data_IF_165376907488
#
_entry.id   IF_165376907488
#
_cell.length_a   1.000
_cell.length_b   1.000
_cell.length_c   1.000
_cell.angle_alpha   90.00
_cell.angle_beta   90.00
_cell.angle_gamma   90.00
#
_symmetry.space_group_name_H-M   'P 1'
#
loop_
_entity.id
_entity.type
_entity.pdbx_description
1 polymer ?
#
# COMPACT_ATOMS: atom_id res chain seq x y z
N UNK A 1 -51.31 3.25 12.66
CA UNK A 1 -51.93 2.13 13.56
C UNK A 1 -51.15 1.09 12.92
N UNK A 2 -50.64 0.31 13.41
CA UNK A 2 -50.44 -0.71 14.48
C UNK A 2 -50.28 -2.12 13.20
N UNK A 3 -49.00 -2.63 13.84
CA UNK A 3 -48.92 -3.83 13.98
C UNK A 3 -49.75 -5.18 13.96
N UNK A 4 -49.62 -6.67 13.56
CA UNK A 4 -50.20 -8.08 14.63
C UNK A 4 -49.13 -8.96 13.27
N UNK A 5 -48.22 -9.18 13.59
CA UNK A 5 -47.85 -10.95 14.41
C UNK A 5 -48.52 -11.60 14.49
N UNK A 6 -47.92 -12.38 12.89
CA UNK A 6 -48.47 -14.35 13.53
C UNK A 6 -47.50 -15.18 14.65
N UNK A 7 -48.20 -15.22 15.55
CA UNK A 7 -47.98 -16.14 16.53
C UNK A 7 -48.55 -17.58 16.34
N UNK A 8 -47.99 -18.47 15.96
CA UNK A 8 -48.20 -20.36 16.13
C UNK A 8 -48.67 -20.27 17.68
N UNK A 9 -49.55 -21.01 17.42
CA UNK A 9 -50.20 -21.47 18.94
C UNK A 9 -49.85 -22.43 19.63
N UNK A 10 -49.88 -22.81 21.00
CA UNK A 10 -49.76 -24.08 21.71
C UNK A 10 -51.18 -24.70 21.78
N UNK A 11 -50.69 -25.89 21.99
CA UNK A 11 -51.87 -26.63 22.48
C UNK A 11 -51.04 -27.67 23.28
N UNK A 12 -51.53 -27.59 24.65
CA UNK A 12 -51.40 -28.83 25.80
C UNK A 12 -52.74 -29.66 25.70
N UNK A 13 -53.07 -30.99 25.96
CA UNK A 13 -53.83 -32.01 25.91
C UNK A 13 -53.38 -32.67 27.03
N UNK A 14 -54.30 -32.33 27.99
CA UNK A 14 -54.10 -33.68 29.36
C UNK A 14 -55.27 -34.22 29.02
N UNK A 15 -55.44 -35.57 29.13
CA UNK A 15 -56.30 -36.49 29.43
C UNK A 15 -56.50 -36.93 30.99
N UNK A 16 -57.22 -36.79 31.93
CA UNK A 16 -57.75 -37.66 32.94
C UNK A 16 -58.24 -38.71 32.52
N UNK A 17 -58.03 -39.80 33.13
CA UNK A 17 -59.04 -40.96 33.16
C UNK A 17 -58.30 -41.30 34.70
N UNK A 18 -59.68 -41.38 35.44
CA UNK A 18 -60.09 -42.15 36.62
C UNK A 18 -60.59 -44.05 36.55
N UNK A 19 -59.66 -45.04 36.70
CA UNK A 19 -60.47 -46.20 36.93
C UNK A 19 -59.46 -47.01 38.40
N UNK A 20 -60.12 -47.54 39.26
CA UNK A 20 -59.87 -48.21 40.06
C UNK A 20 -59.38 -49.83 39.52
N UNK A 21 -58.71 -50.29 40.67
CA UNK A 21 -58.22 -51.87 40.67
C UNK A 21 -56.75 -52.74 40.12
N UNK A 22 -55.78 -53.08 41.13
CA UNK A 22 -55.86 -54.38 40.81
C UNK A 22 -53.71 -54.44 40.24
N UNK A 23 -53.09 -54.97 41.03
CA UNK A 23 -51.75 -55.43 40.92
C UNK A 23 -50.73 -54.61 39.96
N UNK A 24 -49.55 -54.04 40.75
CA UNK A 24 -48.61 -53.49 40.22
C UNK A 24 -47.37 -54.84 39.59
N UNK A 25 -47.52 -55.01 38.55
CA UNK A 25 -46.32 -55.79 38.34
C UNK A 25 -44.51 -55.18 38.70
N UNK A 26 -43.92 -55.25 39.36
CA UNK A 26 -42.66 -54.67 39.19
C UNK A 26 -41.79 -54.60 38.19
N UNK A 27 -42.07 -53.53 37.07
CA UNK A 27 -41.26 -53.05 36.18
C UNK A 27 -40.08 -52.76 36.60
N UNK A 28 -39.08 -53.84 36.45
CA UNK A 28 -37.75 -53.21 36.40
C UNK A 28 -37.78 -52.52 35.39
N UNK A 29 -36.97 -50.91 35.50
CA UNK A 29 -36.54 -50.42 34.71
C UNK A 29 -36.28 -50.09 33.51
N UNK A 30 -37.13 -49.49 32.70
CA UNK A 30 -37.01 -49.22 31.33
C UNK A 30 -36.80 -47.45 31.68
N UNK A 31 -35.87 -47.07 31.55
CA UNK A 31 -36.05 -45.61 31.53
C UNK A 31 -36.67 -44.71 29.82
N UNK A 32 -37.71 -44.72 29.99
CA UNK A 32 -38.38 -43.98 28.67
C UNK A 32 -38.13 -42.38 29.52
N UNK A 33 -37.33 -41.18 29.04
CA UNK A 33 -37.25 -40.28 29.38
C UNK A 33 -38.36 -40.17 28.12
N UNK A 34 -39.43 -39.58 28.91
CA UNK A 34 -40.73 -38.87 28.21
C UNK A 34 -39.49 -37.32 27.36
N UNK A 35 -40.25 -37.02 25.96
CA UNK A 35 -39.40 -36.15 24.82
C UNK A 35 -39.67 -34.66 25.33
N UNK A 36 -40.46 -34.54 26.90
CA UNK A 36 -40.52 -33.33 27.81
C UNK A 36 -39.28 -33.25 28.24
N UNK A 37 -38.55 -34.10 29.17
CA UNK A 37 -37.01 -34.23 29.90
C UNK A 37 -36.12 -33.76 29.32
N UNK A 38 -36.24 -35.07 28.01
CA UNK A 38 -35.16 -34.34 27.32
C UNK A 38 -34.76 -33.28 26.66
N UNK A 39 -36.22 -32.19 25.76
CA UNK A 39 -36.08 -30.99 25.94
C UNK A 39 -35.74 -29.92 26.89
N UNK A 40 -36.32 -30.39 28.28
CA UNK A 40 -35.98 -29.61 29.28
C UNK A 40 -34.33 -29.44 29.72
N UNK A 41 -33.87 -30.56 29.11
CA UNK A 41 -32.49 -30.47 29.55
C UNK A 41 -31.74 -30.43 28.60
N UNK A 42 -32.16 -29.82 27.56
CA UNK A 42 -31.29 -29.45 26.32
C UNK A 42 -31.24 -28.13 26.54
N UNK A 43 -32.40 -27.66 27.02
CA UNK A 43 -32.92 -25.85 27.46
C UNK A 43 -32.21 -25.73 28.11
N UNK A 44 -31.64 -26.41 29.42
CA UNK A 44 -30.22 -26.43 30.40
C UNK A 44 -29.43 -25.93 30.39
N UNK A 45 -28.85 -26.67 28.61
CA UNK A 45 -27.23 -26.36 28.33
C UNK A 45 -27.33 -25.69 27.13
N UNK A 46 -26.85 -23.57 27.79
CA UNK A 46 -26.73 -22.43 27.21
C UNK A 46 -26.09 -22.57 25.69
N UNK A 47 -26.20 -21.41 24.94
CA UNK A 47 -26.03 -21.32 23.96
C UNK A 47 -24.48 -20.50 24.20
N UNK A 48 -24.09 -21.45 23.04
CA UNK A 48 -22.49 -20.66 23.08
C UNK A 48 -22.30 -19.60 22.83
N UNK A 49 -21.72 -18.57 23.17
CA UNK A 49 -21.12 -17.34 22.73
C UNK A 49 -19.94 -16.97 23.03
N UNK A 50 -19.12 -15.92 22.74
CA UNK A 50 -17.84 -15.52 22.43
C UNK A 50 -16.99 -16.22 21.59
N UNK A 51 -17.54 -16.72 20.58
CA UNK A 51 -17.27 -17.53 19.53
C UNK A 51 -16.35 -16.46 18.45
N UNK A 52 -15.10 -17.03 18.06
CA UNK A 52 -14.19 -16.12 17.84
C UNK A 52 -13.03 -17.04 17.05
N UNK A 53 -12.25 -16.65 15.99
CA UNK A 53 -11.30 -17.51 15.55
C UNK A 53 -10.04 -16.83 15.61
N UNK A 54 -8.91 -17.41 15.27
CA UNK A 54 -7.34 -17.48 14.67
C UNK A 54 -6.80 -17.76 13.73
N UNK A 55 -6.61 -17.27 12.69
CA UNK A 55 -6.22 -18.29 11.88
C UNK A 55 -4.62 -18.40 11.83
N UNK A 56 -4.24 -19.89 11.68
CA UNK A 56 -2.78 -20.07 12.66
C UNK A 56 -2.01 -20.22 11.31
N UNK A 57 -2.68 -20.61 9.94
CA UNK A 57 -1.79 -20.51 8.60
C UNK A 57 -2.96 -20.56 7.53
N UNK A 58 -2.31 -21.71 5.69
CA UNK A 58 -2.67 -21.52 5.41
C UNK A 58 -3.81 -22.82 5.07
N UNK A 59 -3.79 -23.62 5.78
CA UNK A 59 -4.94 -25.00 6.18
C UNK A 59 -5.15 -24.97 7.68
N UNK A 60 -5.23 -24.03 8.44
CA UNK A 60 -5.36 -23.83 9.57
C UNK A 60 -6.15 -22.80 10.24
N UNK A 61 -7.07 -23.12 11.18
CA UNK A 61 -7.83 -22.16 12.26
C UNK A 61 -8.16 -22.54 13.19
N UNK A 62 -8.12 -21.71 14.80
CA UNK A 62 -8.29 -21.94 15.84
C UNK A 62 -9.30 -21.26 16.18
N UNK A 63 -10.49 -21.97 16.73
CA UNK A 63 -11.54 -21.26 17.14
C UNK A 63 -11.95 -21.59 19.08
N UNK A 64 -12.23 -20.29 19.35
CA UNK A 64 -12.37 -20.39 20.67
C UNK A 64 -13.86 -19.75 20.96
N UNK A 65 -14.04 -20.18 22.26
CA UNK A 65 -15.32 -19.75 22.58
C UNK A 65 -15.56 -19.59 23.94
N UNK A 66 -16.44 -19.02 24.73
CA UNK A 66 -16.82 -18.60 25.90
C UNK A 66 -17.41 -20.40 27.30
N UNK A 67 -16.67 -20.28 27.92
CA UNK A 67 -17.37 -21.74 28.81
C UNK A 67 -19.11 -21.79 29.15
N UNK A 68 -19.54 -22.69 28.63
CA UNK A 68 -21.19 -22.98 28.93
C UNK A 68 -21.32 -23.49 30.02
N UNK A 69 -21.95 -23.06 31.03
CA UNK A 69 -22.23 -23.97 32.59
C UNK A 69 -23.15 -25.00 32.34
N UNK A 70 -22.62 -26.13 32.56
CA UNK A 70 -23.13 -27.16 32.68
C UNK A 70 -22.82 -28.25 31.86
N UNK A 71 -22.12 -28.03 30.86
CA UNK A 71 -21.58 -28.46 29.13
C UNK A 71 -20.81 -29.48 29.65
N UNK A 72 -21.50 -30.56 28.83
CA UNK A 72 -19.99 -32.02 29.14
C UNK A 72 -18.92 -32.00 27.81
N UNK A 73 -19.28 -30.75 26.94
CA UNK A 73 -18.19 -30.41 26.18
C UNK A 73 -19.14 -29.60 24.68
N UNK A 74 -18.54 -29.59 23.79
CA UNK A 74 -18.82 -28.87 22.49
C UNK A 74 -18.65 -29.38 21.42
N UNK A 75 -19.66 -29.70 20.24
CA UNK A 75 -19.62 -29.76 18.93
C UNK A 75 -19.33 -28.95 18.07
N UNK A 76 -18.22 -28.86 17.10
CA UNK A 76 -17.86 -28.25 16.01
C UNK A 76 -18.67 -28.77 15.06
N UNK A 77 -19.18 -27.33 13.92
CA UNK A 77 -19.30 -27.90 12.89
C UNK A 77 -19.07 -26.49 11.71
N UNK A 78 -18.84 -27.10 10.33
CA UNK A 78 -18.20 -25.86 9.66
C UNK A 78 -19.17 -26.34 7.93
N UNK A 79 -19.33 -24.77 7.69
CA UNK A 79 -20.45 -25.23 6.22
C UNK A 79 -19.78 -25.70 5.66
N UNK A 80 -20.64 -26.89 4.41
CA UNK A 80 -20.09 -27.08 3.49
C UNK A 80 -21.35 -27.32 2.87
N UNK A 81 -21.49 -27.08 1.36
CA UNK A 81 -22.71 -27.02 0.42
C UNK A 81 -23.68 -26.81 0.79
N UNK A 82 -23.58 -25.72 1.17
CA UNK A 82 -24.70 -25.06 1.92
C UNK A 82 -25.07 -25.89 3.54
N UNK A 83 -25.21 -26.61 3.82
CA UNK A 83 -25.03 -27.49 5.33
C UNK A 83 -24.12 -27.38 6.34
N UNK A 84 -24.22 -27.42 7.73
CA UNK A 84 -23.32 -27.80 8.46
C UNK A 84 -23.46 -29.29 8.53
N UNK A 85 -21.81 -29.59 8.76
CA UNK A 85 -21.07 -30.74 8.75
C UNK A 85 -20.52 -30.76 10.15
N UNK A 86 -20.77 -31.64 10.82
CA UNK A 86 -19.89 -31.73 12.14
C UNK A 86 -18.35 -32.06 11.97
N UNK A 87 -17.77 -31.50 12.27
CA UNK A 87 -16.19 -31.61 12.69
C UNK A 87 -15.52 -32.17 13.37
N UNK A 88 -16.16 -32.19 14.57
CA UNK A 88 -15.66 -32.96 15.90
C UNK A 88 -16.24 -32.61 16.94
N UNK A 89 -16.24 -33.46 17.95
CA UNK A 89 -16.13 -32.83 19.41
C UNK A 89 -15.50 -32.50 20.34
N UNK A 90 -15.42 -31.98 21.65
CA UNK A 90 -13.87 -31.34 22.48
C UNK A 90 -14.63 -31.12 23.65
N UNK A 91 -13.86 -31.01 24.98
CA UNK A 91 -14.37 -30.96 26.01
C UNK A 91 -14.14 -29.41 26.54
N UNK A 92 -12.78 -28.86 25.66
CA UNK A 92 -12.47 -27.52 26.33
C UNK A 92 -13.14 -26.53 25.58
N UNK A 93 -12.92 -25.35 25.36
CA UNK A 93 -13.30 -24.41 24.96
C UNK A 93 -12.81 -23.75 23.60
N UNK A 94 -12.10 -24.44 23.48
CA UNK A 94 -11.49 -24.48 21.74
C UNK A 94 -11.33 -25.52 20.59
N UNK A 95 -11.11 -25.10 19.48
CA UNK A 95 -10.92 -26.25 18.85
C UNK A 95 -10.08 -26.10 17.27
N UNK A 96 -9.58 -27.02 17.05
CA UNK A 96 -7.81 -26.02 15.86
C UNK A 96 -8.64 -26.69 14.81
N UNK A 97 -9.38 -26.44 13.45
CA UNK A 97 -9.75 -26.70 12.11
C UNK A 97 -8.62 -27.29 11.57
N UNK A 98 -8.15 -28.01 10.91
CA UNK A 98 -6.75 -28.49 9.68
C UNK A 98 -7.54 -28.89 8.52
N UNK A 99 -5.94 -29.22 7.74
CA UNK A 99 -6.55 -29.28 6.24
C UNK A 99 -7.55 -28.55 5.31
N UNK A 100 -7.55 -27.49 5.85
CA UNK A 100 -8.53 -26.79 5.31
C UNK A 100 -8.27 -25.97 3.73
N UNK A 101 -9.03 -25.87 2.50
CA UNK A 101 -8.12 -25.22 1.57
C UNK A 101 -7.31 -23.59 1.88
N UNK A 102 -6.79 -23.60 1.16
CA UNK A 102 -6.13 -22.09 1.08
C UNK A 102 -7.10 -20.97 0.41
N UNK A 103 -6.64 -19.82 1.23
CA UNK A 103 -7.26 -18.56 0.80
C UNK A 103 -8.70 -18.74 0.72
N UNK A 104 -9.28 -19.20 1.59
CA UNK A 104 -10.83 -19.72 1.79
C UNK A 104 -11.75 -19.35 2.69
N UNK A 105 -12.61 -18.84 2.34
CA UNK A 105 -13.80 -18.06 3.76
C UNK A 105 -14.49 -19.70 3.75
N UNK A 106 -14.62 -19.33 4.90
CA UNK A 106 -14.91 -20.95 6.36
C UNK A 106 -15.93 -19.96 6.99
N UNK A 107 -17.34 -21.28 7.63
CA UNK A 107 -18.08 -20.34 8.46
C UNK A 107 -18.31 -21.83 9.16
N UNK A 108 -18.03 -21.32 10.49
CA UNK A 108 -18.36 -22.07 11.65
C UNK A 108 -19.19 -21.79 12.33
N UNK A 109 -20.36 -23.04 13.18
CA UNK A 109 -21.27 -22.80 14.16
C UNK A 109 -20.58 -23.69 15.47
N UNK A 110 -20.81 -23.20 16.48
CA UNK A 110 -20.48 -24.64 17.86
C UNK A 110 -21.97 -24.72 18.66
N UNK A 111 -22.31 -25.58 19.07
CA UNK A 111 -22.89 -25.87 20.30
C UNK A 111 -22.54 -27.05 21.49
N UNK A 112 -22.90 -26.29 22.81
CA UNK A 112 -22.52 -26.97 23.95
C UNK A 112 -23.66 -28.59 23.75
N UNK A 113 -23.08 -29.66 24.68
CA UNK A 113 -23.75 -30.83 24.75
C UNK A 113 -23.65 -31.19 26.18
N UNK A 114 -24.96 -31.81 26.64
CA UNK A 114 -24.64 -32.23 28.30
C UNK A 114 -24.84 -34.30 27.91
N UNK A 115 -23.81 -34.66 28.65
CA UNK A 115 -24.31 -36.45 28.26
C UNK A 115 -25.19 -36.77 29.41
N UNK A 116 -26.42 -37.20 29.04
CA UNK A 116 -27.39 -37.64 30.25
C UNK A 116 -27.56 -39.25 29.89
N UNK A 117 -27.41 -40.30 30.93
CA UNK A 117 -27.50 -41.81 30.40
C UNK A 117 -26.37 -42.10 29.29
N UNK A 118 -25.56 -41.49 29.08
CA UNK A 118 -24.52 -41.82 27.77
C UNK A 118 -25.04 -40.82 26.11
N UNK A 119 -26.44 -40.39 26.89
CA UNK A 119 -26.34 -39.38 25.54
C UNK A 119 -26.14 -38.41 25.15
N UNK A 120 -26.05 -37.75 23.77
CA UNK A 120 -25.49 -36.43 23.85
C UNK A 120 -27.02 -35.79 24.07
N UNK A 121 -27.22 -34.62 24.82
CA UNK A 121 -28.45 -33.90 24.55
C UNK A 121 -27.54 -32.41 24.03
N UNK A 122 -28.01 -31.76 22.90
CA UNK A 122 -27.62 -30.48 22.57
C UNK A 122 -28.39 -29.18 22.69
N UNK A 123 -27.51 -28.31 22.81
CA UNK A 123 -28.11 -26.71 22.85
C UNK A 123 -28.43 -25.95 22.13
N UNK A 124 -28.63 -24.99 21.79
CA UNK A 124 -28.63 -24.10 20.66
C UNK A 124 -27.54 -23.94 19.71
N UNK A 125 -27.18 -23.78 18.80
CA UNK A 125 -26.06 -23.17 17.67
C UNK A 125 -25.63 -22.41 18.11
N UNK A 126 -24.26 -21.57 18.42
CA UNK A 126 -23.41 -19.97 18.04
C UNK A 126 -24.25 -19.60 17.02
N UNK A 127 -24.45 -18.38 17.17
CA UNK A 127 -24.03 -17.30 15.55
C UNK A 127 -23.26 -17.62 14.83
N UNK A 128 -23.61 -17.87 13.44
CA UNK A 128 -22.36 -18.17 12.50
C UNK A 128 -21.07 -17.19 12.16
N UNK A 129 -20.24 -17.95 12.51
CA UNK A 129 -18.48 -17.04 12.21
C UNK A 129 -18.20 -17.68 10.98
N UNK A 130 -17.76 -15.97 10.24
CA UNK A 130 -17.36 -16.15 9.19
C UNK A 130 -15.49 -15.66 9.27
N UNK A 131 -14.65 -16.76 8.57
CA UNK A 131 -13.27 -16.14 8.82
C UNK A 131 -12.88 -16.54 7.68
N UNK A 132 -11.08 -16.35 7.48
CA UNK A 132 -10.83 -17.57 6.01
C UNK A 132 -9.25 -17.78 6.82
N UNK A 133 -9.00 -18.76 5.87
CA UNK A 133 -7.55 -18.80 6.01
C UNK A 133 -6.33 -18.18 5.03
N UNK A 134 -5.23 -18.33 5.51
CA UNK A 134 -4.24 -17.71 5.01
C UNK A 134 -3.86 -17.53 3.82
N UNK A 135 -3.72 -16.85 2.75
CA UNK A 135 -3.12 -17.20 1.64
C UNK A 135 -1.84 -17.98 1.53
N UNK A 136 -1.51 -18.81 0.10
CA UNK A 136 -0.01 -19.16 0.53
C UNK A 136 0.95 -18.02 0.69
N UNK A 137 2.23 -17.97 0.60
CA UNK A 137 3.30 -17.25 -0.03
C UNK A 137 3.53 -17.17 -1.21
N UNK A 138 3.78 -15.62 -1.07
CA UNK A 138 3.55 -15.18 -3.17
C UNK A 138 4.60 -15.75 -3.41
N UNK A 139 4.61 -16.28 -4.74
CA UNK A 139 6.03 -16.90 -5.86
C UNK A 139 6.37 -16.22 -6.83
N UNK A 140 7.57 -16.06 -7.47
CA UNK A 140 7.75 -15.71 -8.68
C UNK A 140 7.76 -14.33 -8.60
N UNK A 141 7.86 -13.51 -7.52
CA UNK A 141 8.16 -11.99 -7.78
C UNK A 141 9.58 -11.82 -8.54
N UNK A 142 9.48 -10.58 -9.04
CA UNK A 142 10.24 -10.20 -9.89
C UNK A 142 10.25 -8.92 -10.24
N UNK A 143 11.40 -8.73 -11.25
CA UNK A 143 11.38 -7.16 -11.29
C UNK A 143 11.31 -6.97 -12.87
N UNK A 144 10.24 -7.04 -13.37
CA UNK A 144 9.46 -7.01 -15.47
C UNK A 144 10.54 -5.78 -15.65
N UNK A 145 10.31 -4.41 -15.52
CA UNK A 145 11.39 -3.74 -15.86
C UNK A 145 11.91 -1.90 -14.83
N UNK A 146 12.42 -1.44 -15.61
CA UNK A 146 13.31 -0.49 -14.39
C UNK A 146 13.22 0.91 -15.64
N UNK A 147 12.82 1.82 -15.25
CA UNK A 147 12.77 3.36 -15.48
C UNK A 147 14.03 4.47 -14.77
N UNK A 148 13.75 5.52 -15.27
CA UNK A 148 14.91 6.75 -14.35
C UNK A 148 13.93 6.79 -13.18
N UNK A 149 12.56 6.61 -12.78
CA UNK A 149 11.89 6.79 -11.48
C UNK A 149 10.60 6.04 -11.10
N UNK A 150 10.92 4.84 -12.12
CA UNK A 150 10.17 3.39 -11.53
C UNK A 150 10.87 2.71 -11.77
N UNK A 151 9.79 1.24 -11.11
CA UNK A 151 10.23 -0.32 -11.22
C UNK A 151 8.91 -0.90 -11.18
N UNK A 152 9.26 -1.62 -12.11
CA UNK A 152 7.60 -2.57 -12.77
C UNK A 152 7.95 -3.83 -11.74
N UNK A 153 7.19 -4.18 -11.30
CA UNK A 153 7.33 -6.30 -9.99
C UNK A 153 6.20 -7.02 -11.10
N UNK A 154 6.90 -7.61 -11.21
CA UNK A 154 5.45 -8.78 -11.56
C UNK A 154 5.67 -10.16 -10.73
N UNK A 155 4.85 -10.89 -10.30
CA UNK A 155 4.57 -12.27 -9.43
C UNK A 155 3.29 -13.53 -10.33
N UNK A 156 3.64 -14.58 -9.91
CA UNK A 156 2.39 -15.62 -10.48
C UNK A 156 1.16 -15.46 -9.55
N UNK A 157 0.27 -15.64 -10.43
CA UNK A 157 -1.26 -15.81 -9.39
C UNK A 157 -1.50 -16.69 -8.55
N UNK A 158 -1.99 -16.15 -7.36
CA UNK A 158 -2.44 -17.10 -6.51
C UNK A 158 -4.13 -16.71 -6.15
N UNK A 159 -4.46 -17.23 -5.28
CA UNK A 159 -5.67 -17.35 -4.61
C UNK A 159 -5.71 -16.61 -3.67
N UNK A 160 -6.54 -15.21 -3.96
CA UNK A 160 -6.56 -14.40 -2.97
C UNK A 160 -7.15 -13.18 -3.18
N UNK A 161 -7.71 -12.31 -2.36
CA UNK A 161 -8.28 -11.51 -2.44
C UNK A 161 -7.54 -9.94 -3.26
N UNK A 162 -6.08 -9.69 -2.45
CA UNK A 162 -5.30 -8.70 -2.85
C UNK A 162 -3.67 -9.22 -2.74
N UNK A 163 -2.78 -8.45 -3.69
CA UNK A 163 -1.48 -8.54 -2.98
C UNK A 163 -0.83 -6.96 -2.16
N UNK A 164 -0.23 -6.88 -1.62
CA UNK A 164 0.14 -5.79 -0.28
C UNK A 164 2.06 -5.56 -0.90
N UNK A 165 2.53 -4.76 -1.35
CA UNK A 165 3.13 -4.55 -2.23
C UNK A 165 3.99 -3.81 -0.57
N UNK A 166 5.06 -3.88 -0.36
CA UNK A 166 6.39 -3.20 0.40
C UNK A 166 7.09 -2.93 0.17
N UNK A 167 7.99 -2.00 0.43
CA UNK A 167 9.68 -1.03 -0.10
C UNK A 167 10.44 -1.22 1.56
N UNK A 168 11.53 -1.31 1.15
CA UNK A 168 12.65 -1.04 2.00
C UNK A 168 13.34 0.11 2.47
N UNK A 169 12.67 1.39 3.21
CA UNK A 169 12.71 2.54 3.51
C UNK A 169 13.68 2.73 4.57
N UNK A 170 15.02 3.43 4.26
CA UNK A 170 15.73 3.79 5.34
C UNK A 170 16.24 2.46 6.54
N UNK A 171 15.87 1.14 6.02
CA UNK A 171 16.04 -0.53 6.75
C UNK A 171 14.49 -1.05 7.25
N UNK A 172 13.76 -0.08 7.21
CA UNK A 172 12.46 -0.44 7.50
C UNK A 172 11.11 -1.02 6.64
N UNK A 173 10.55 -2.06 6.29
CA UNK A 173 9.33 -2.23 5.35
C UNK A 173 8.28 -1.75 5.34
N UNK A 174 8.12 -0.72 4.47
CA UNK A 174 6.50 0.08 4.45
C UNK A 174 6.12 -0.49 3.22
N UNK A 175 4.41 -0.74 4.05
CA UNK A 175 3.37 -0.54 2.67
C UNK A 175 3.41 0.50 1.67
N UNK A 176 3.76 0.17 0.16
CA UNK A 176 3.24 1.19 -0.29
C UNK A 176 2.29 0.82 -1.33
N UNK A 177 1.96 0.27 -1.27
CA UNK A 177 0.56 -0.27 -2.56
C UNK A 177 -0.35 -1.34 -2.01
N UNK A 178 -1.57 -1.62 -2.46
CA UNK A 178 -1.99 -2.57 -2.10
C UNK A 178 -2.99 -2.89 -4.61
N UNK A 179 -2.81 -4.27 -4.86
CA UNK A 179 -3.40 -4.60 -6.31
C UNK A 179 -3.66 -5.62 -6.04
N UNK A 180 -5.01 -5.98 -7.25
CA UNK A 180 -5.64 -6.97 -7.61
C UNK A 180 -4.73 -8.13 -8.53
N UNK A 181 -4.36 -7.28 -9.70
CA UNK A 181 -3.35 -8.00 -10.51
C UNK A 181 -2.28 -8.52 -10.09
N UNK A 182 -1.16 -8.99 -10.86
CA UNK A 182 0.10 -10.20 -10.26
C UNK A 182 1.01 -8.71 -11.21
N UNK A 183 1.32 -7.49 -11.18
CA UNK A 183 2.02 -6.33 -11.36
C UNK A 183 1.39 -5.24 -10.41
N UNK A 184 3.03 -4.26 -10.34
CA UNK A 184 2.35 -3.56 -9.75
C UNK A 184 3.75 -2.20 -10.29
N UNK A 185 3.71 -1.16 -10.49
CA UNK A 185 4.91 -0.49 -10.80
C UNK A 185 4.73 0.59 -9.67
N UNK A 186 5.79 0.96 -9.05
CA UNK A 186 6.45 1.20 -7.55
C UNK A 186 6.72 2.75 -9.02
N UNK A 187 6.76 4.22 -8.73
CA UNK A 187 7.12 5.34 -9.07
C UNK A 187 7.38 6.14 -8.25
N UNK A 188 7.92 7.49 -8.46
CA UNK A 188 8.37 8.78 -8.24
C UNK A 188 9.81 8.46 -6.82
N UNK A 189 10.43 7.47 -7.72
CA UNK A 189 11.72 6.58 -7.15
C UNK A 189 12.84 7.72 -8.04
N UNK A 190 14.27 8.27 -7.05
CA UNK A 190 15.32 8.53 -7.61
C UNK A 190 15.99 8.10 -8.26
N UNK A 191 16.81 8.37 -9.56
CA UNK A 191 17.30 7.59 -10.78
C UNK A 191 18.79 7.19 -9.84
N UNK A 192 19.31 5.93 -10.74
CA UNK A 192 20.80 5.73 -10.06
C UNK A 192 20.60 5.02 -8.55
N UNK A 193 19.58 4.53 -8.26
CA UNK A 193 19.16 4.30 -6.70
C UNK A 193 18.72 2.96 -6.86
N UNK A 194 19.32 2.35 -6.17
CA UNK A 194 19.00 0.55 -5.25
C UNK A 194 17.72 0.78 -4.37
N UNK A 195 17.03 0.05 -4.90
CA UNK A 195 15.40 -0.12 -4.15
C UNK A 195 15.64 -1.92 -3.75
N UNK A 196 14.56 -1.96 -2.44
CA UNK A 196 14.12 -3.41 -2.43
C UNK A 196 12.65 -3.70 -1.98
N UNK A 197 11.65 -4.59 -3.27
CA UNK A 197 10.65 -4.79 -2.66
C UNK A 197 10.66 -6.35 -2.24
N UNK A 198 9.50 -6.22 -1.36
CA UNK A 198 8.70 -8.01 -0.96
C UNK A 198 7.24 -7.57 -1.24
N UNK A 199 6.51 -8.89 -1.21
CA UNK A 199 5.18 -8.83 -1.38
C UNK A 199 4.46 -9.78 -0.60
N UNK A 200 2.97 -9.99 -0.10
CA UNK A 200 2.60 -10.54 0.40
C UNK A 200 0.93 -10.72 0.13
N UNK A 201 0.21 -11.89 0.08
CA UNK A 201 -1.26 -12.10 -0.30
C UNK A 201 -2.18 -12.06 0.55
N UNK A 202 -2.91 -11.14 0.25
CA UNK A 202 -4.29 -11.21 1.38
C UNK A 202 -5.84 -11.96 1.12
N UNK A 203 -5.82 -12.18 1.98
CA UNK A 203 -7.31 -12.64 1.56
C UNK A 203 -8.48 -12.18 3.18
N UNK A 204 -9.30 -11.67 1.88
CA UNK A 204 -10.51 -10.96 2.98
C UNK A 204 -11.70 -11.55 3.08
N UNK A 205 -11.76 -11.62 4.60
CA UNK A 205 -13.17 -12.74 4.98
C UNK A 205 -14.58 -11.58 5.02
N UNK A 206 -15.68 -12.25 5.22
CA UNK A 206 -16.78 -11.69 4.85
C UNK A 206 -17.32 -10.80 5.97
N UNK A 207 -16.63 -10.42 7.08
CA UNK A 207 -16.93 -9.74 7.97
C UNK A 207 -16.74 -8.18 7.48
N UNK A 208 -17.41 -7.34 7.82
CA UNK A 208 -18.22 -6.08 7.42
C UNK A 208 -16.96 -5.23 7.82
N UNK A 209 -16.09 -5.74 8.83
CA UNK A 209 -14.94 -5.24 9.19
C UNK A 209 -13.72 -5.59 8.87
N UNK A 210 -13.49 -5.10 7.44
CA UNK A 210 -11.68 -5.21 6.63
C UNK A 210 -10.49 -6.11 7.15
N UNK A 211 -11.33 -7.56 7.79
CA UNK A 211 -10.47 -8.46 8.47
C UNK A 211 -9.58 -9.57 7.31
N UNK A 212 -8.28 -8.99 7.52
CA UNK A 212 -7.59 -9.61 6.41
C UNK A 212 -6.59 -10.65 6.98
N UNK A 213 -6.64 -11.58 6.20
CA UNK A 213 -6.11 -12.49 6.75
C UNK A 213 -4.58 -12.93 5.35
N UNK A 214 -3.61 -12.26 6.17
CA UNK A 214 -1.92 -12.54 5.23
C UNK A 214 -1.18 -13.93 5.46
N UNK A 215 -0.47 -14.12 4.05
CA UNK A 215 0.48 -14.80 3.85
C UNK A 215 1.44 -14.27 4.30
N UNK A 216 2.68 -15.18 4.03
CA UNK A 216 3.57 -15.17 4.66
C UNK A 216 4.03 -13.92 3.55
N UNK A 217 5.57 -13.54 3.76
CA UNK A 217 6.13 -12.63 3.05
C UNK A 217 6.83 -13.40 1.71
N UNK A 218 6.92 -13.02 0.33
CA UNK A 218 7.50 -13.39 -0.43
C UNK A 218 8.90 -13.07 -0.16
N UNK A 219 10.18 -13.75 -1.05
CA UNK A 219 11.44 -13.53 -0.92
C UNK A 219 11.77 -11.66 -1.19
N UNK A 220 12.85 -11.73 -1.28
CA UNK A 220 12.87 -9.86 -1.71
C UNK A 220 13.66 -9.73 -2.60
N UNK A 221 13.33 -9.06 -3.51
CA UNK A 221 14.00 -8.63 -5.03
C UNK A 221 14.30 -7.82 -4.85
N UNK A 222 15.37 -6.99 -5.16
CA UNK A 222 16.26 -5.79 -5.57
C UNK A 222 16.64 -5.27 -6.82
N UNK A 223 16.29 -3.89 -7.10
CA UNK A 223 16.27 -3.34 -8.39
C UNK A 223 17.08 -1.78 -8.29
N UNK A 224 17.52 -1.20 -9.69
CA UNK A 224 18.62 -0.28 -9.25
C UNK A 224 17.79 0.73 -10.41
N UNK A 225 17.06 1.93 -10.29
CA UNK A 225 16.43 2.04 -11.11
C UNK A 225 17.45 3.19 -11.92
N UNK A 226 17.46 3.38 -13.29
CA UNK A 226 18.02 4.13 -14.51
C UNK A 226 19.12 5.21 -14.24
N UNK A 227 20.08 5.33 -14.48
CA UNK A 227 20.64 7.10 -14.75
C UNK A 227 19.94 7.33 -15.54
N UNK A 228 19.51 9.61 -14.75
CA UNK A 228 18.54 10.31 -15.50
C UNK A 228 19.60 10.27 -16.64
N UNK A 229 18.65 10.97 -17.89
CA UNK A 229 19.76 11.54 -18.98
C UNK A 229 19.62 12.92 -18.76
N UNK A 230 18.50 13.17 -17.81
CA UNK A 230 17.96 15.10 -17.69
C UNK A 230 19.29 15.67 -17.24
N UNK A 231 19.14 17.24 -17.41
CA UNK A 231 20.50 18.34 -17.21
C UNK A 231 20.42 18.10 -15.64
N UNK A 232 21.36 18.21 -15.36
CA UNK A 232 21.38 18.72 -13.84
C UNK A 232 22.35 20.15 -13.06
N UNK A 233 22.19 20.19 -12.30
CA UNK A 233 23.28 21.57 -12.00
C UNK A 233 24.55 21.51 -12.14
N UNK A 234 25.07 20.29 -11.87
CA UNK A 234 26.60 19.99 -12.76
C UNK A 234 26.94 20.28 -13.98
N UNK A 235 25.95 20.20 -14.67
CA UNK A 235 25.99 20.30 -16.23
C UNK A 235 25.70 21.11 -16.81
N UNK A 236 24.99 22.28 -15.66
CA UNK A 236 24.35 23.65 -15.79
C UNK A 236 25.44 24.73 -15.22
N UNK A 237 26.18 24.17 -14.19
CA UNK A 237 27.62 24.96 -13.85
C UNK A 237 28.60 25.21 -14.81
N UNK A 238 28.53 24.40 -15.35
CA UNK A 238 29.92 23.60 -16.83
C UNK A 238 29.54 24.33 -18.06
N UNK A 239 28.18 24.46 -18.10
CA UNK A 239 27.45 24.86 -19.65
C UNK A 239 27.26 26.50 -18.89
N UNK A 240 27.23 27.22 -17.79
CA UNK A 240 27.72 28.62 -17.30
C UNK A 240 28.48 29.09 -18.10
N UNK A 241 29.60 28.36 -17.10
CA UNK A 241 30.96 28.89 -17.83
C UNK A 241 31.68 28.89 -18.84
N UNK A 242 31.15 27.95 -19.74
CA UNK A 242 31.86 27.37 -20.82
C UNK A 242 30.32 29.31 -21.96
N UNK A 243 29.70 29.43 -21.43
CA UNK A 243 28.97 30.65 -22.36
C UNK A 243 29.36 31.48 -22.14
N UNK A 244 29.38 32.02 -20.46
CA UNK A 244 30.66 32.99 -20.12
C UNK A 244 32.26 33.30 -20.89
N UNK A 245 32.70 32.17 -20.91
CA UNK A 245 34.02 32.41 -21.53
C UNK A 245 33.64 32.40 -23.05
N UNK A 246 32.58 32.02 -23.59
CA UNK A 246 31.88 31.91 -25.21
C UNK A 246 31.80 33.94 -25.45
N UNK A 247 31.19 34.16 -24.56
CA UNK A 247 30.37 35.58 -24.69
C UNK A 247 31.55 36.83 -24.05
N UNK A 248 32.48 36.42 -23.07
CA UNK A 248 33.91 37.46 -23.24
C UNK A 248 34.28 37.21 -24.70
N UNK A 249 34.47 35.87 -25.13
CA UNK A 249 35.36 35.91 -26.71
C UNK A 249 34.54 36.76 -27.67
N UNK A 250 33.36 37.14 -27.59
CA UNK A 250 32.75 37.98 -28.43
C UNK A 250 32.94 39.51 -28.18
N UNK A 251 33.42 39.60 -27.16
CA UNK A 251 33.34 41.53 -26.04
C UNK A 251 34.44 41.92 -27.07
N UNK A 252 34.79 42.09 -28.23
CA UNK A 252 35.96 42.81 -29.17
C UNK A 252 36.15 44.22 -28.54
N UNK A 253 34.78 45.08 -28.37
CA UNK A 253 34.54 46.25 -28.10
C UNK A 253 35.48 46.53 -26.34
N UNK A 254 34.95 45.68 -26.21
CA UNK A 254 35.28 45.85 -24.66
C UNK A 254 36.91 45.46 -24.48
N UNK A 255 37.37 44.95 -25.43
CA UNK A 255 38.63 43.59 -25.34
C UNK A 255 39.86 45.38 -25.67
N UNK A 256 39.29 45.71 -26.90
CA UNK A 256 39.76 46.99 -27.26
C UNK A 256 40.19 48.34 -25.89
N UNK A 257 38.80 48.69 -25.67
CA UNK A 257 38.37 49.72 -24.81
C UNK A 257 38.58 49.31 -22.90
N UNK A 258 38.60 47.81 -22.46
CA UNK A 258 38.23 47.77 -21.39
C UNK A 258 39.12 49.59 -20.30
N UNK A 259 40.00 49.91 -20.50
CA UNK A 259 40.72 50.85 -19.99
C UNK A 259 39.76 52.32 -20.06
N UNK A 260 39.09 52.26 -20.51
CA UNK A 260 38.08 53.44 -20.97
C UNK A 260 36.58 53.37 -19.90
N UNK A 261 36.71 52.15 -19.25
CA UNK A 261 35.68 52.01 -17.95
C UNK A 261 35.77 52.29 -16.58
N UNK A 262 34.30 52.66 -15.90
CA UNK A 262 34.97 53.31 -14.74
C UNK A 262 35.20 52.15 -13.83
N UNK A 263 36.01 52.37 -12.95
CA UNK A 263 36.46 51.27 -12.43
C UNK A 263 38.39 50.69 -12.69
N UNK A 264 38.71 51.29 -13.67
CA UNK A 264 39.82 50.97 -14.10
C UNK A 264 40.85 51.87 -12.95
N UNK A 265 41.94 50.35 -13.34
CA UNK A 265 43.08 51.24 -11.93
C UNK A 265 42.59 51.54 -10.60
N UNK A 266 41.80 50.93 -10.88
CA UNK A 266 41.27 50.91 -8.75
C UNK A 266 40.52 49.68 -8.57
N UNK A 267 39.67 49.24 -9.53
CA UNK A 267 38.66 47.99 -9.23
C UNK A 267 39.21 46.80 -10.09
N UNK A 268 39.94 47.07 -11.10
CA UNK A 268 40.42 46.16 -12.33
C UNK A 268 41.43 46.74 -12.91
N UNK A 269 42.32 45.76 -13.72
CA UNK A 269 43.81 46.57 -14.46
C UNK A 269 43.89 46.00 -15.93
N UNK A 270 43.58 44.53 -15.66
CA UNK A 270 43.40 43.70 -16.58
C UNK A 270 41.40 43.37 -17.13
N UNK A 271 41.53 43.27 -18.39
CA UNK A 271 40.37 42.76 -19.04
C UNK A 271 39.83 41.72 -18.45
N UNK A 272 40.55 40.85 -18.17
CA UNK A 272 40.20 39.70 -17.66
C UNK A 272 39.74 39.92 -16.12
N UNK A 273 39.86 40.66 -15.33
CA UNK A 273 39.70 41.41 -14.34
C UNK A 273 37.98 42.14 -14.17
N UNK A 274 38.23 42.95 -15.46
CA UNK A 274 36.71 43.57 -15.89
C UNK A 274 35.59 42.56 -15.94
N UNK A 275 36.10 41.60 -16.74
CA UNK A 275 35.13 40.21 -17.23
C UNK A 275 34.59 39.74 -15.70
N UNK A 276 35.71 39.57 -14.79
CA UNK A 276 35.10 38.62 -13.68
C UNK A 276 34.41 39.95 -12.54
N UNK A 277 34.70 40.94 -12.78
CA UNK A 277 34.00 42.22 -12.19
C UNK A 277 32.44 42.04 -12.76
N UNK A 278 32.29 42.01 -14.06
CA UNK A 278 30.85 42.23 -14.38
C UNK A 278 30.21 40.87 -13.96
N UNK A 279 31.07 39.51 -14.07
CA UNK A 279 30.12 38.90 -13.61
C UNK A 279 29.90 38.22 -11.83
N UNK A 280 30.53 38.79 -11.24
CA UNK A 280 30.20 38.92 -10.05
C UNK A 280 29.29 40.33 -9.61
N UNK A 281 29.20 41.03 -10.28
CA UNK A 281 28.34 42.23 -9.96
C UNK A 281 27.23 42.20 -10.39
N UNK A 282 26.72 41.59 -11.73
CA UNK A 282 25.44 41.79 -12.76
C UNK A 282 24.73 40.68 -12.24
N UNK A 283 23.36 41.20 -11.58
CA UNK A 283 21.75 40.42 -11.16
C UNK A 283 20.78 40.94 -12.38
N UNK A 284 19.86 39.92 -12.10
CA UNK A 284 18.56 40.22 -12.92
C UNK A 284 17.92 41.63 -11.95
N UNK A 285 18.60 42.11 -10.84
CA UNK A 285 18.17 43.16 -9.62
C UNK A 285 18.73 44.53 -10.43
N UNK A 286 19.53 44.64 -10.80
CA UNK A 286 21.01 45.38 -10.69
C UNK A 286 21.41 45.82 -12.52
N UNK A 287 20.97 44.61 -13.50
CA UNK A 287 21.33 45.02 -14.53
C UNK A 287 20.30 45.02 -15.98
N UNK A 288 20.27 45.41 -16.84
CA UNK A 288 19.18 44.92 -17.84
C UNK A 288 19.86 43.88 -18.58
N UNK A 289 18.64 43.02 -19.48
CA UNK A 289 18.30 41.94 -19.89
C UNK A 289 17.23 42.24 -21.01
N UNK A 290 17.62 41.77 -22.10
CA UNK A 290 16.36 41.88 -23.48
C UNK A 290 15.20 41.10 -23.04
N UNK A 291 15.45 39.59 -22.96
CA UNK A 291 15.04 38.26 -22.23
C UNK A 291 15.61 37.19 -21.04
N UNK A 292 14.65 36.26 -21.30
CA UNK A 292 14.99 35.11 -20.57
C UNK A 292 14.95 34.17 -21.33
N UNK A 293 15.89 33.10 -21.37
CA UNK A 293 15.63 31.99 -21.78
C UNK A 293 15.22 30.83 -20.55
N UNK A 294 14.63 29.67 -20.95
CA UNK A 294 14.12 28.63 -20.54
C UNK A 294 14.55 27.35 -20.90
N UNK A 295 15.67 26.73 -19.78
CA UNK A 295 15.83 25.70 -19.49
C UNK A 295 14.44 24.44 -18.80
N UNK A 296 13.99 24.00 -19.25
CA UNK A 296 12.92 23.34 -18.67
C UNK A 296 13.57 21.68 -17.71
N UNK A 297 13.60 21.52 -16.61
CA UNK A 297 14.37 20.68 -15.72
C UNK A 297 14.48 19.56 -16.20
N UNK A 298 13.40 18.98 -16.86
CA UNK A 298 13.45 17.58 -17.68
C UNK A 298 14.29 17.85 -19.57
N UNK A 299 14.57 18.19 -19.22
CA UNK A 299 15.51 18.70 -21.00
C UNK A 299 16.43 17.66 -20.42
N UNK A 300 17.01 17.01 -21.58
CA UNK A 300 18.12 15.85 -21.92
C UNK A 300 19.43 16.38 -23.38
N UNK A 301 19.56 17.47 -24.07
CA UNK A 301 20.17 17.56 -24.60
C UNK A 301 20.89 18.79 -24.78
N UNK A 302 21.80 18.85 -23.53
CA UNK A 302 22.78 19.88 -23.66
C UNK A 302 23.30 20.38 -24.12
N UNK A 303 23.73 20.07 -25.33
CA UNK A 303 24.62 20.36 -26.87
C UNK A 303 23.58 21.01 -27.54
N UNK A 304 22.71 20.75 -28.05
CA UNK A 304 21.22 21.66 -28.49
C UNK A 304 21.04 23.18 -27.78
N UNK A 305 21.15 22.93 -26.46
CA UNK A 305 20.91 24.27 -25.27
C UNK A 305 21.84 25.01 -25.87
N UNK A 306 23.21 23.98 -25.66
CA UNK A 306 24.54 25.45 -25.63
C UNK A 306 24.53 25.64 -27.16
N UNK A 307 24.45 24.83 -28.04
CA UNK A 307 24.48 25.66 -29.30
C UNK A 307 23.36 26.57 -29.77
N UNK A 308 21.92 26.89 -28.93
CA UNK A 308 20.75 27.79 -29.23
C UNK A 308 21.45 29.13 -28.59
N UNK A 309 21.71 29.14 -27.21
CA UNK A 309 22.43 30.19 -25.76
C UNK A 309 23.78 30.88 -27.12
N UNK A 310 24.62 30.32 -27.41
CA UNK A 310 26.11 30.59 -28.27
C UNK A 310 25.12 31.48 -29.38
N UNK A 311 24.39 30.82 -29.87
CA UNK A 311 23.57 32.17 -31.51
C UNK A 311 22.58 32.95 -30.80
N UNK A 312 22.55 32.93 -29.27
CA UNK A 312 21.92 34.35 -28.77
C UNK A 312 22.70 35.22 -28.46
N UNK A 313 23.67 34.69 -27.82
CA UNK A 313 24.87 35.58 -27.53
C UNK A 313 25.27 36.33 -28.70
N UNK A 314 25.95 35.29 -29.77
CA UNK A 314 26.21 36.45 -31.31
C UNK A 314 25.39 37.18 -31.69
N UNK A 315 23.94 36.90 -31.55
CA UNK A 315 23.25 37.75 -31.91
C UNK A 315 22.62 39.06 -30.94
N UNK A 316 23.58 38.94 -29.62
CA UNK A 316 22.84 40.48 -28.40
C UNK A 316 24.68 41.22 -29.27
N UNK A 317 25.37 40.56 -29.60
CA UNK A 317 26.82 41.25 -29.84
C UNK A 317 26.58 41.76 -31.50
N UNK A 318 25.52 41.19 -32.07
CA UNK A 318 25.27 42.12 -33.30
C UNK A 318 24.36 43.35 -33.20
N UNK A 319 23.90 43.20 -32.25
CA UNK A 319 23.10 44.61 -31.85
C UNK A 319 24.06 45.47 -31.26
N UNK A 320 24.32 45.36 -30.31
CA UNK A 320 25.52 46.03 -28.79
C UNK A 320 26.54 45.62 -29.07
N UNK A 321 27.64 45.99 -29.62
CA UNK A 321 28.70 45.61 -29.56
C UNK A 321 29.19 46.14 -28.62
N UNK A 322 29.13 47.33 -28.13
CA UNK A 322 29.55 47.90 -26.82
C UNK A 322 29.68 47.72 -25.23
N UNK A 323 28.79 46.65 -25.56
CA UNK A 323 28.46 46.32 -24.12
C UNK A 323 29.03 44.59 -23.88
N UNK A 324 28.94 43.98 -22.63
CA UNK A 324 29.30 42.92 -22.18
C UNK A 324 28.54 41.93 -21.57
N UNK A 325 28.10 41.00 -22.34
CA UNK A 325 27.31 40.15 -22.01
C UNK A 325 27.38 38.68 -20.73
N UNK A 326 26.85 39.45 -19.21
CA UNK A 326 27.07 38.10 -18.53
C UNK A 326 26.31 37.17 -18.27
N UNK A 327 26.48 36.07 -18.65
CA UNK A 327 25.73 34.78 -18.69
C UNK A 327 25.35 34.60 -17.01
N UNK A 328 24.11 34.41 -16.57
CA UNK A 328 23.67 34.07 -15.40
C UNK A 328 22.76 33.37 -15.54
N UNK A 329 22.63 32.59 -14.41
CA UNK A 329 21.35 31.27 -15.01
C UNK A 329 20.97 31.19 -13.44
N UNK A 330 19.60 31.36 -13.13
CA UNK A 330 18.77 30.79 -11.77
C UNK A 330 18.37 29.75 -11.84
N UNK A 331 18.01 28.81 -10.98
CA UNK A 331 17.15 28.16 -10.46
C UNK A 331 15.69 28.07 -10.34
N UNK A 332 14.43 27.94 -11.27
CA UNK A 332 12.97 28.50 -10.93
C UNK A 332 12.29 27.22 -10.70
N UNK A 333 12.51 26.53 -9.42
CA UNK A 333 11.65 25.25 -9.45
C UNK A 333 10.17 25.60 -9.02
N UNK A 334 9.10 26.56 -9.44
CA UNK A 334 8.12 27.03 -9.02
C UNK A 334 7.34 27.50 -10.57
N UNK A 335 8.72 27.50 -11.67
CA UNK A 335 8.85 27.97 -12.98
C UNK A 335 8.93 29.92 -12.63
N UNK A 336 8.61 30.81 -13.24
CA UNK A 336 8.28 31.92 -13.99
C UNK A 336 7.13 32.71 -14.39
N UNK A 337 6.75 34.19 -14.52
CA UNK A 337 5.08 34.38 -15.07
C UNK A 337 4.87 33.80 -16.50
N UNK A 338 6.39 33.55 -17.39
CA UNK A 338 6.14 33.31 -18.73
C UNK A 338 6.48 31.28 -18.70
N UNK A 339 6.32 30.54 -17.89
CA UNK A 339 6.58 29.58 -17.38
C UNK A 339 6.14 28.90 -16.50
N UNK A 340 4.96 27.77 -16.72
CA UNK A 340 4.17 27.44 -15.55
C UNK A 340 5.35 25.82 -14.91
N UNK A 341 6.58 25.62 -15.42
CA UNK A 341 7.32 24.31 -14.89
C UNK A 341 8.45 24.92 -14.05
N UNK A 342 9.02 23.61 -13.19
CA UNK A 342 10.20 23.93 -12.85
C UNK A 342 11.01 23.58 -14.12
N UNK A 343 12.39 24.98 -13.51
CA UNK A 343 13.28 25.33 -15.28
C UNK A 343 14.75 25.75 -14.58
N UNK A 344 15.89 26.12 -15.66
CA UNK A 344 16.85 26.89 -15.23
C UNK A 344 16.45 28.22 -16.18
N UNK A 345 16.21 29.50 -15.45
CA UNK A 345 16.27 30.22 -16.11
C UNK A 345 17.70 31.03 -16.49
N UNK A 346 17.76 31.43 -17.94
CA UNK A 346 19.41 32.13 -18.37
C UNK A 346 18.90 33.35 -18.89
N UNK A 347 19.57 34.72 -18.18
CA UNK A 347 19.95 35.68 -18.38
C UNK A 347 20.97 36.40 -19.19
N UNK A 348 20.76 36.80 -20.57
CA UNK A 348 22.25 37.54 -20.58
C UNK A 348 22.07 38.47 -20.70
N UNK A 349 22.51 39.48 -19.08
CA UNK A 349 22.86 41.02 -18.73
C UNK A 349 23.36 41.52 -19.16
N UNK A 350 23.63 42.61 -19.24
CA UNK A 350 24.35 43.98 -19.89
C UNK A 350 24.35 45.26 -19.06
#
# INVERSE_FOLDING_TARGET
>A
MKNGMKKTAAVVMAAMLMGTGAVVPAAEDMGIFSQTTIVAEAASVGKVTGLKSKTLSNSEIKLNWSKVKGASGYTVYMRKNGKYNKLGDCKGTSYTVKKLPNATRENFKVRAYKTVKGKKVYGKYSANWNTATNPQACKGLKVSSVGTDSVKLSWTKIGCTNYRIYQNIKGEWKEIGKTTGTSYTVKKLAPATKYQFKIRACKQDDKKTNNNHYGKYSGVVTATTKKSDKITQADIDVMKKELQEYSNSKAEFIRENYTEFDGYGTEYNTVDEFFERCVRNYTPDNSSYSSVYIIPTDETDIEEVKKQLKNKIDYGYRRNEDVNFVVYIDNCPNGLDIYNGSCWAVYLLY
#
